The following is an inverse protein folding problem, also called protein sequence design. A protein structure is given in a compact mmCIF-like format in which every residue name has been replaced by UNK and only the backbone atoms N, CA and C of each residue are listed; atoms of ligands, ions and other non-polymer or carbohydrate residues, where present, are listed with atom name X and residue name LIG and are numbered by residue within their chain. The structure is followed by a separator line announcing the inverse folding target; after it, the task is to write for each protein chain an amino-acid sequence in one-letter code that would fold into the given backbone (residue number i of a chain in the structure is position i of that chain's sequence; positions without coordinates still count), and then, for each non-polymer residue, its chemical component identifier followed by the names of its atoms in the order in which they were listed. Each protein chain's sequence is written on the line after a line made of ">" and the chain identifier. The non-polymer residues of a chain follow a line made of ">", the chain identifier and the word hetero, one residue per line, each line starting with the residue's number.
data_IF_469500265879
#
_entry.id   IF_469500265879
#
_cell.length_a   1.000
_cell.length_b   1.000
_cell.length_c   1.000
_cell.angle_alpha   90.00
_cell.angle_beta   90.00
_cell.angle_gamma   90.00
#
_symmetry.space_group_name_H-M   'P 1'
#
loop_
_entity.id
_entity.type
_entity.pdbx_description
1 polymer ?
#
# COMPACT_ATOMS: atom_id res chain seq x y z
N UNK A 1 -10.09 -17.67 20.91
CA UNK A 1 -9.96 -17.17 19.52
C UNK A 1 -9.30 -15.82 20.22
N UNK A 2 -8.13 -15.05 20.32
CA UNK A 2 -7.91 -14.04 20.37
C UNK A 2 -8.03 -13.14 19.18
N UNK A 3 -9.55 -12.37 19.10
CA UNK A 3 -10.02 -11.81 17.76
C UNK A 3 -9.13 -10.69 18.03
N UNK A 4 -7.92 -10.41 17.46
CA UNK A 4 -7.13 -9.00 17.59
C UNK A 4 -8.03 -8.21 16.62
N UNK A 5 -8.54 -7.52 17.37
CA UNK A 5 -9.23 -5.96 17.06
C UNK A 5 -8.43 -4.86 16.74
N UNK A 6 -7.40 -5.11 15.96
CA UNK A 6 -6.28 -4.19 15.76
C UNK A 6 -7.42 -2.63 15.17
N UNK A 7 -7.12 -1.57 15.08
CA UNK A 7 -7.44 -0.70 14.70
C UNK A 7 -7.81 -0.53 13.30
N UNK A 8 -8.35 -1.41 12.41
CA UNK A 8 -8.86 -1.53 11.29
C UNK A 8 -9.78 -0.61 10.55
N UNK A 9 -9.17 0.86 10.33
CA UNK A 9 -9.67 1.97 10.16
C UNK A 9 -10.31 1.52 8.86
N UNK A 10 -11.74 1.77 8.74
CA UNK A 10 -12.61 1.84 7.42
C UNK A 10 -11.73 2.66 6.52
N UNK A 11 -11.33 3.99 7.00
CA UNK A 11 -10.89 4.75 5.90
C UNK A 11 -9.87 4.13 5.09
N UNK A 12 -8.82 3.16 5.90
CA UNK A 12 -7.73 2.68 5.01
C UNK A 12 -8.21 1.52 4.01
N UNK A 13 -9.03 0.62 4.38
CA UNK A 13 -9.37 -0.28 3.13
C UNK A 13 -10.37 0.81 2.09
N UNK A 14 -11.21 1.84 2.48
CA UNK A 14 -11.60 2.34 1.23
C UNK A 14 -10.64 3.05 0.17
N UNK A 15 -9.34 3.63 0.89
CA UNK A 15 -8.53 4.11 0.21
C UNK A 15 -7.83 3.10 -0.59
N UNK A 16 -7.26 2.10 -0.27
CA UNK A 16 -7.07 0.79 -0.94
C UNK A 16 -7.93 -0.08 -1.69
N UNK A 17 -9.28 0.16 -1.74
CA UNK A 17 -10.20 -0.04 -2.61
C UNK A 17 -10.17 1.43 -3.87
N UNK A 18 -10.36 1.98 -3.45
CA UNK A 18 -9.91 3.26 -4.22
C UNK A 18 -8.36 3.51 -5.17
N UNK A 19 -7.81 2.55 -4.39
CA UNK A 19 -6.41 2.53 -5.05
C UNK A 19 -6.05 1.52 -6.41
N UNK A 20 -7.08 0.38 -6.11
CA UNK A 20 -7.09 -0.66 -6.77
C UNK A 20 -7.94 -0.29 -8.19
N UNK A 21 -8.90 -0.11 -7.68
CA UNK A 21 -9.94 0.79 -8.47
C UNK A 21 -9.53 1.44 -9.47
N UNK A 22 -8.57 2.41 -8.58
CA UNK A 22 -7.63 3.90 -10.36
C UNK A 22 -6.55 2.78 -10.97
N UNK A 23 -5.91 1.66 -9.96
CA UNK A 23 -5.29 1.29 -11.00
C UNK A 23 -5.52 0.20 -12.43
N UNK A 24 -7.13 0.01 -11.67
CA UNK A 24 -7.75 -1.12 -13.05
C UNK A 24 -8.21 0.33 -13.85
N UNK A 25 -8.78 0.78 -13.77
CA UNK A 25 -9.24 2.27 -14.56
C UNK A 25 -8.30 2.73 -15.40
N UNK A 26 -7.26 2.68 -14.74
CA UNK A 26 -6.07 3.48 -15.55
C UNK A 26 -5.18 2.61 -16.31
N UNK A 27 -5.47 1.19 -15.96
CA UNK A 27 -4.92 0.32 -17.08
C UNK A 27 -5.68 0.27 -17.96
N UNK A 28 -7.04 -0.09 -17.86
CA UNK A 28 -7.60 -0.72 -19.20
C UNK A 28 -8.19 1.02 -19.78
N UNK A 29 -8.03 1.66 -19.38
CA UNK A 29 -8.79 3.64 -19.91
C UNK A 29 -7.40 4.31 -19.96
N UNK A 30 -6.20 3.72 -20.60
CA UNK A 30 -4.72 4.48 -20.42
C UNK A 30 -5.14 5.52 -20.82
N UNK A 31 -5.73 5.17 -23.06
CA UNK A 31 -6.02 5.74 -23.81
C UNK A 31 -6.64 7.07 -23.22
N UNK A 32 -7.50 7.12 -22.50
CA UNK A 32 -8.35 8.12 -22.01
C UNK A 32 -8.04 9.15 -21.03
N UNK A 33 -7.47 7.80 -20.02
CA UNK A 33 -6.65 8.78 -18.48
C UNK A 33 -5.27 9.29 -18.98
N UNK A 34 -4.60 9.06 -20.01
CA UNK A 34 -3.47 10.15 -20.32
C UNK A 34 -3.91 11.24 -20.72
N UNK A 35 -5.22 11.79 -20.37
CA UNK A 35 -5.35 13.16 -20.45
C UNK A 35 -4.80 14.10 -19.34
N UNK A 36 -4.08 13.52 -18.10
CA UNK A 36 -3.05 13.95 -17.65
C UNK A 36 -1.70 14.43 -18.36
N UNK A 37 -1.16 15.53 -18.65
CA UNK A 37 -0.07 15.58 -19.36
C UNK A 37 1.03 15.13 -18.98
N UNK A 38 1.06 14.75 -17.97
CA UNK A 38 2.39 13.65 -17.57
C UNK A 38 2.31 12.08 -17.82
N UNK A 39 1.37 11.44 -18.14
CA UNK A 39 1.45 10.28 -18.87
C UNK A 39 1.79 10.51 -19.88
N UNK A 40 1.03 11.29 -20.44
CA UNK A 40 1.70 11.52 -21.79
C UNK A 40 3.61 11.74 -22.24
N UNK A 41 4.21 12.08 -21.51
CA UNK A 41 5.34 11.92 -21.34
C UNK A 41 5.83 10.99 -21.15
N UNK A 42 5.72 9.89 -19.95
CA UNK A 42 5.99 8.02 -20.04
C UNK A 42 5.79 7.30 -21.26
N UNK A 43 6.42 6.59 -21.70
CA UNK A 43 5.95 5.36 -22.70
C UNK A 43 4.92 4.45 -22.27
N UNK A 44 4.20 4.59 -23.19
CA UNK A 44 2.60 3.63 -22.79
C UNK A 44 3.07 2.45 -21.51
N UNK A 45 3.96 1.66 -22.04
CA UNK A 45 4.33 0.50 -20.96
C UNK A 45 4.98 0.83 -19.72
N UNK A 46 5.53 1.73 -19.47
CA UNK A 46 5.41 2.21 -18.13
C UNK A 46 4.21 2.59 -17.45
N UNK A 47 3.64 3.37 -18.28
CA UNK A 47 2.69 3.89 -17.67
C UNK A 47 1.06 2.82 -17.39
N UNK A 48 1.11 1.45 -18.22
CA UNK A 48 0.37 0.50 -18.09
C UNK A 48 1.17 -0.26 -16.40
N UNK A 49 2.28 0.04 -16.62
CA UNK A 49 3.08 -1.12 -15.95
C UNK A 49 2.79 -0.95 -14.26
N UNK A 50 2.64 0.37 -14.47
CA UNK A 50 2.54 1.30 -13.09
C UNK A 50 0.85 1.31 -12.40
N UNK A 51 0.38 1.14 -13.35
CA UNK A 51 -1.23 0.99 -12.91
C UNK A 51 -1.34 -0.86 -12.75
N UNK A 52 -0.81 -1.10 -13.19
CA UNK A 52 -0.60 -2.46 -13.14
C UNK A 52 -0.22 -3.40 -11.57
N UNK A 53 0.80 -2.28 -11.19
CA UNK A 53 1.64 -2.64 -10.43
C UNK A 53 0.45 -2.09 -9.12
N UNK A 54 -0.05 -0.40 -8.90
CA UNK A 54 -0.70 -0.04 -8.17
C UNK A 54 -1.99 -1.29 -7.91
N UNK A 55 -2.70 -1.58 -9.28
CA UNK A 55 -3.63 -2.58 -9.06
C UNK A 55 -3.34 -4.20 -7.90
N UNK A 56 -2.35 -4.40 -8.18
CA UNK A 56 -1.90 -5.62 -7.68
C UNK A 56 -1.25 -5.33 -6.44
N UNK A 57 -0.69 -4.34 -5.93
CA UNK A 57 -0.05 -4.17 -4.88
C UNK A 57 -1.18 -4.01 -3.85
N UNK A 58 -2.24 -3.26 -4.08
CA UNK A 58 -3.31 -2.84 -3.40
C UNK A 58 -4.55 -4.29 -3.35
N UNK A 59 -4.44 -4.78 -3.92
CA UNK A 59 -5.13 -6.24 -4.12
C UNK A 59 -4.46 -7.00 -3.05
N UNK A 60 -3.27 -7.29 -3.09
CA UNK A 60 -1.83 -7.84 -2.10
C UNK A 60 -2.58 -7.53 -0.77
N UNK A 61 -2.56 -6.32 -0.45
CA UNK A 61 -2.66 -5.37 1.06
C UNK A 61 -4.30 -5.46 1.23
N UNK A 62 -5.41 -5.41 0.44
CA UNK A 62 -6.86 -5.89 0.84
C UNK A 62 -6.64 -7.64 1.32
N UNK A 63 -5.84 -8.35 0.46
CA UNK A 63 -6.06 -9.94 0.76
C UNK A 63 -5.52 -10.13 2.08
N UNK A 64 -4.36 -9.21 2.15
CA UNK A 64 -3.81 -9.09 3.72
C UNK A 64 -4.57 -9.01 5.16
N UNK A 65 -5.29 -7.97 4.58
CA UNK A 65 -6.07 -7.65 5.45
C UNK A 65 -7.52 -8.56 6.29
N UNK A 66 -8.20 -9.13 4.79
CA UNK A 66 -9.09 -10.17 4.82
C UNK A 66 -8.69 -11.46 5.10
N UNK A 67 -7.21 -12.11 5.54
CA UNK A 67 -6.53 -12.87 5.82
C UNK A 67 -6.61 -12.92 7.21
N UNK A 68 -6.95 -13.97 8.00
CA UNK A 68 -7.21 -14.35 9.44
C UNK A 68 -5.81 -15.02 10.09
N UNK A 69 -5.50 -14.89 11.31
CA UNK A 69 -4.01 -15.21 12.15
C UNK A 69 -2.43 -13.85 11.70
N UNK A 70 -1.62 -14.68 11.65
CA UNK A 70 -0.59 -13.84 12.11
C UNK A 70 0.18 -13.65 10.37
N UNK A 71 -0.39 -14.67 9.43
CA UNK A 71 -0.21 -14.12 7.95
C UNK A 71 -0.41 -13.10 6.99
N UNK A 72 -2.11 -12.60 7.89
CA UNK A 72 -2.95 -11.70 7.15
C UNK A 72 -1.94 -10.26 7.01
N UNK A 73 -1.31 -9.69 8.40
CA UNK A 73 -0.55 -8.78 8.91
C UNK A 73 0.57 -8.50 7.94
N UNK A 74 1.50 -9.61 7.63
CA UNK A 74 2.59 -9.88 6.92
C UNK A 74 2.52 -9.64 5.14
N UNK A 75 0.87 -9.93 5.06
CA UNK A 75 0.85 -10.07 3.37
C UNK A 75 0.68 -8.56 2.96
N UNK A 76 -0.50 -7.89 4.36
CA UNK A 76 -1.03 -6.38 3.87
C UNK A 76 0.34 -5.50 4.18
N UNK A 77 1.25 -5.93 4.79
CA UNK A 77 2.48 -5.14 4.88
C UNK A 77 3.29 -5.04 3.74
N UNK A 78 3.62 -6.43 3.35
CA UNK A 78 4.23 -6.39 1.65
C UNK A 78 3.37 -5.75 0.24
N UNK A 79 2.48 -5.62 0.32
CA UNK A 79 1.32 -4.98 -0.66
C UNK A 79 1.73 -3.54 -0.19
N UNK A 80 1.52 -3.10 1.12
CA UNK A 80 2.29 -1.44 1.23
C UNK A 80 3.25 -1.15 0.84
N UNK A 81 4.37 -2.19 1.31
CA UNK A 81 5.68 -1.90 0.66
C UNK A 81 6.05 -1.66 -0.48
N UNK A 82 5.33 -2.71 -1.39
CA UNK A 82 5.38 -2.09 -3.42
C UNK A 82 4.74 -1.38 -3.29
N UNK A 83 3.41 -0.70 -2.66
CA UNK A 83 2.83 0.57 -2.81
C UNK A 83 3.70 1.31 -2.99
N UNK A 84 4.19 1.80 -1.69
CA UNK A 84 5.44 2.69 -1.46
C UNK A 84 6.19 2.64 -2.67
N UNK A 85 7.00 1.79 -2.84
CA UNK A 85 8.11 2.00 -3.92
C UNK A 85 7.53 2.22 -5.26
N UNK A 86 6.61 1.76 -5.65
CA UNK A 86 5.78 2.27 -7.00
C UNK A 86 5.56 3.88 -7.24
N UNK A 87 4.97 4.38 -6.13
CA UNK A 87 4.64 5.78 -5.61
C UNK A 87 5.82 6.47 -5.80
N UNK A 88 6.92 6.51 -4.77
CA UNK A 88 8.08 7.12 -4.96
C UNK A 88 8.55 7.00 -6.42
N UNK A 89 9.18 5.92 -7.28
CA UNK A 89 9.87 5.64 -8.53
C UNK A 89 8.86 6.69 -9.14
N UNK A 90 7.29 6.74 -9.39
CA UNK A 90 6.58 7.21 -10.15
C UNK A 90 7.02 8.74 -9.72
N UNK A 91 7.11 9.34 -8.47
CA UNK A 91 7.04 10.64 -8.22
C UNK A 91 8.31 11.33 -8.44
N UNK A 92 9.38 10.21 -8.38
CA UNK A 92 10.33 10.88 -9.05
C UNK A 92 10.64 10.89 -10.43
N UNK A 93 10.12 9.76 -11.58
CA UNK A 93 10.07 10.08 -12.29
C UNK A 93 8.83 11.35 -12.75
N UNK A 94 8.54 11.74 -12.21
CA UNK A 94 7.00 13.11 -12.85
C UNK A 94 8.19 14.30 -11.96
N UNK A 95 9.01 14.47 -11.09
CA UNK A 95 9.89 15.77 -10.58
C UNK A 95 10.90 15.88 -11.92
N UNK A 96 11.28 14.60 -12.29
CA UNK A 96 12.34 14.23 -13.58
C UNK A 96 11.87 14.77 -15.04
N UNK A 97 10.72 14.69 -15.11
CA UNK A 97 10.29 14.28 -16.35
C UNK A 97 9.16 15.64 -16.88
N UNK A 98 8.39 15.74 -15.73
CA UNK A 98 6.50 16.69 -15.87
C UNK A 98 7.73 18.48 -14.66
N UNK A 99 8.53 18.00 -14.28
CA UNK A 99 9.24 19.95 -13.59
C UNK A 99 8.36 20.31 -13.00
N UNK A 100 8.05 21.51 -12.82
CA UNK A 100 6.99 22.39 -11.94
C UNK A 100 5.94 22.27 -12.06
N UNK A 101 5.51 21.32 -12.98
CA UNK A 101 3.72 21.38 -13.75
C UNK A 101 3.59 20.06 -12.91
N UNK A 102 4.87 19.00 -12.69
CA UNK A 102 4.30 17.70 -11.66
C UNK A 102 4.59 17.93 -10.14
N UNK A 103 4.54 18.64 -9.89
CA UNK A 103 5.17 19.18 -8.41
C UNK A 103 3.82 18.65 -7.77
N UNK A 104 2.54 19.22 -7.44
CA UNK A 104 1.20 18.83 -6.91
C UNK A 104 0.81 17.22 -6.79
N UNK A 105 1.40 16.69 -8.16
CA UNK A 105 0.84 14.96 -8.13
C UNK A 105 2.12 14.77 -7.70
N UNK A 106 3.51 14.89 -7.87
CA UNK A 106 4.39 14.04 -7.10
C UNK A 106 4.05 14.33 -5.77
N UNK A 107 4.00 15.53 -4.79
CA UNK A 107 3.84 15.20 -3.50
C UNK A 107 2.49 14.63 -2.81
N UNK A 108 1.61 14.19 -3.92
CA UNK A 108 0.78 14.06 -3.55
C UNK A 108 1.29 12.09 -3.58
N UNK A 109 1.51 11.47 -4.50
CA UNK A 109 2.23 10.65 -4.33
C UNK A 109 3.40 10.44 -2.77
N UNK A 110 4.30 11.29 -2.95
CA UNK A 110 5.14 11.22 -1.62
C UNK A 110 3.91 10.92 -0.03
N UNK A 111 2.99 12.15 -0.02
CA UNK A 111 1.75 11.24 0.82
C UNK A 111 1.71 10.20 1.31
N UNK A 112 0.69 9.88 0.09
CA UNK A 112 0.67 8.67 0.33
C UNK A 112 1.58 7.42 0.28
N UNK A 113 3.01 7.30 -0.11
CA UNK A 113 4.12 6.41 0.26
C UNK A 113 4.32 6.88 2.54
N UNK A 114 3.57 8.12 2.64
CA UNK A 114 4.29 7.91 3.95
C UNK A 114 3.30 7.62 4.94
N UNK A 115 2.31 7.96 4.19
CA UNK A 115 0.95 7.12 5.08
C UNK A 115 0.87 5.38 4.66
N UNK A 116 1.12 5.21 3.75
CA UNK A 116 2.03 3.30 3.70
C UNK A 116 2.91 3.01 4.66
N UNK A 117 3.75 3.71 4.48
CA UNK A 117 4.56 3.54 5.42
C UNK A 117 4.57 3.83 7.08
N UNK A 118 3.77 4.37 7.57
CA UNK A 118 3.37 4.53 8.80
C UNK A 118 2.42 3.57 9.05
N UNK A 119 1.84 3.25 8.38
CA UNK A 119 0.69 2.08 8.91
C UNK A 119 1.52 0.44 8.72
N UNK A 120 2.87 0.90 8.09
CA UNK A 120 4.09 -0.65 8.12
C UNK A 120 4.30 -1.12 8.94
N UNK A 121 4.77 0.66 9.70
CA UNK A 121 5.53 0.86 11.44
C UNK A 121 4.55 0.42 12.52
N UNK A 122 3.25 0.45 12.09
CA UNK A 122 2.00 0.31 13.35
C UNK A 122 1.89 -1.46 13.07
N UNK A 123 1.59 -2.16 11.82
CA UNK A 123 1.28 -3.20 11.90
C UNK A 123 3.11 -4.39 12.21
N UNK A 124 3.94 -3.44 12.14
CA UNK A 124 5.43 -4.10 12.62
C UNK A 124 5.24 -3.84 14.16
N UNK A 125 4.89 -2.72 14.97
CA UNK A 125 4.15 -2.71 16.32
C UNK A 125 3.45 -3.94 17.08
N UNK A 126 2.54 -4.46 16.07
CA UNK A 126 0.90 -5.01 16.52
C UNK A 126 1.99 -6.29 16.66
N UNK A 127 2.78 -6.70 15.74
CA UNK A 127 2.97 -8.09 15.65
C UNK A 127 4.21 -8.05 16.84
N UNK A 128 5.12 -7.59 17.36
CA UNK A 128 6.03 -6.98 18.47
C UNK A 128 4.58 -7.42 19.54
N UNK A 129 4.30 -6.98 19.45
CA UNK A 129 3.07 -7.07 21.17
C UNK A 129 2.83 -8.27 21.12
N UNK A 130 2.19 -8.70 19.93
CA UNK A 130 1.43 -9.87 19.92
C UNK A 130 2.57 -11.16 20.42
N UNK A 131 3.91 -11.10 19.95
CA UNK A 131 5.28 -11.91 19.93
C UNK A 131 5.85 -12.02 21.48
N UNK A 132 5.70 -10.86 22.10
CA UNK A 132 5.52 -10.74 23.34
C UNK A 132 4.25 -10.93 24.45
N UNK A 133 3.44 -11.08 23.72
CA UNK A 133 2.23 -11.59 24.69
C UNK A 133 2.19 -13.10 24.89
N UNK A 134 2.98 -14.17 23.67
CA UNK A 134 2.72 -15.11 23.54
C UNK A 134 3.94 -16.04 24.41
N UNK A 135 5.17 -15.31 24.63
CA UNK A 135 5.92 -15.44 25.70
C UNK A 135 5.88 -15.67 26.89
N UNK A 136 4.40 -14.17 27.00
CA UNK A 136 4.52 -14.58 28.63
C UNK A 136 3.39 -15.88 28.47
N UNK A 137 2.34 -15.90 28.19
CA UNK A 137 1.58 -16.74 28.48
C UNK A 137 2.06 -18.42 28.31
N UNK A 138 3.43 -18.85 27.70
CA UNK A 138 4.53 -19.87 27.36
C UNK A 138 4.93 -19.88 28.49
N UNK A 139 5.87 -19.09 29.08
CA UNK A 139 6.28 -18.94 30.80
C UNK A 139 5.47 -19.08 32.07
N UNK A 140 4.10 -18.65 31.83
CA UNK A 140 3.47 -18.96 32.87
C UNK A 140 2.94 -20.21 32.86
N UNK A 141 2.64 -21.47 31.92
CA UNK A 141 2.23 -22.60 31.42
C UNK A 141 3.22 -23.33 32.37
N UNK A 142 4.70 -23.24 32.08
CA UNK A 142 5.71 -23.82 33.02
C UNK A 142 5.63 -24.21 34.32
N UNK A 143 4.82 -22.93 35.05
CA UNK A 143 5.36 -22.64 36.83
C UNK A 143 3.63 -23.85 36.98
N UNK A 144 3.06 -24.32 36.48
CA UNK A 144 1.53 -25.09 36.81
C UNK A 144 2.40 -26.57 36.70
#
# INVERSE_FOLDING_TARGET
>A
MLTIRSGRHPHEIVLLAFTLLSGLTGFFGYSQAASNAILLLLPRAYGQAFYLGLAASAAIALAGICWRGIVGPLVERAGLLINTGLYLFFALAIFTVGGVRGVGFGFTLIAFSVANVVRVLQIRRDLRAIRAAAMVTDSTDQLE
#
